data_IF_647176208732
#
_entry.id   IF_647176208732
#
_cell.length_a   1.000
_cell.length_b   1.000
_cell.length_c   1.000
_cell.angle_alpha   90.00
_cell.angle_beta   90.00
_cell.angle_gamma   90.00
#
_symmetry.space_group_name_H-M   'P 1'
#
loop_
_entity.id
_entity.type
_entity.pdbx_description
1 polymer ?
#
# COMPACT_ATOMS: atom_id res chain seq x y z
N UNK A 1 -3.69 11.40 23.08
CA UNK A 1 -4.09 10.36 24.40
C UNK A 1 -3.69 9.25 23.27
N UNK A 2 -3.03 8.25 24.05
CA UNK A 2 -2.66 6.94 23.44
C UNK A 2 -4.12 6.11 23.15
N UNK A 3 -4.67 5.95 21.81
CA UNK A 3 -5.56 5.40 21.48
C UNK A 3 -5.33 3.97 21.27
N UNK A 4 -5.96 2.48 21.11
CA UNK A 4 -5.70 1.27 20.82
C UNK A 4 -6.34 1.19 19.33
N UNK A 5 -5.89 1.24 18.30
CA UNK A 5 -6.54 0.88 16.97
C UNK A 5 -6.16 -0.07 16.84
N UNK A 6 -7.48 -1.52 16.52
CA UNK A 6 -6.61 -2.63 16.47
C UNK A 6 -5.60 -3.06 17.77
N UNK A 7 -5.33 -2.94 18.14
CA UNK A 7 -4.76 -3.07 19.16
C UNK A 7 -3.49 -2.62 19.45
N UNK A 8 -3.26 -1.70 18.37
CA UNK A 8 -1.80 -1.13 18.63
C UNK A 8 -1.75 0.28 19.02
N UNK A 9 -1.13 0.37 19.99
CA UNK A 9 -0.69 1.32 21.27
C UNK A 9 -0.01 2.62 20.60
N UNK A 10 -0.53 3.88 20.02
CA UNK A 10 0.29 5.12 19.06
C UNK A 10 -0.69 6.38 20.28
N UNK A 11 0.54 6.82 19.86
CA UNK A 11 0.35 9.19 19.60
C UNK A 11 -0.64 8.91 18.46
N UNK A 12 -1.75 9.43 18.49
CA UNK A 12 -2.23 10.04 17.47
C UNK A 12 -2.42 11.39 17.64
N UNK A 13 -2.39 11.82 16.23
CA UNK A 13 -1.62 13.81 16.23
C UNK A 13 -2.33 14.30 14.33
N UNK A 14 -2.53 15.36 14.78
CA UNK A 14 -3.40 15.53 13.24
C UNK A 14 -2.54 16.87 12.75
N UNK A 15 -2.01 16.78 11.60
CA UNK A 15 -1.45 18.07 11.02
C UNK A 15 -2.96 18.95 10.76
N UNK A 16 -2.93 20.28 11.20
CA UNK A 16 -4.26 21.16 10.61
C UNK A 16 -3.87 21.84 9.54
N UNK A 17 -4.42 21.86 8.43
CA UNK A 17 -4.33 22.25 7.21
C UNK A 17 -5.48 23.38 7.60
N UNK A 18 -5.54 24.78 6.17
CA UNK A 18 -5.99 25.51 6.31
C UNK A 18 -7.85 25.27 5.66
N UNK A 19 -7.87 23.67 5.06
CA UNK A 19 -8.94 23.48 4.57
C UNK A 19 -9.40 22.00 4.89
N UNK A 20 -8.04 21.52 5.43
CA UNK A 20 -7.91 20.19 5.83
C UNK A 20 -7.35 19.58 7.17
N UNK A 21 -7.49 18.13 7.08
CA UNK A 21 -6.92 17.58 8.43
C UNK A 21 -6.36 16.39 8.00
N UNK A 22 -5.07 16.48 8.28
CA UNK A 22 -4.30 14.99 8.01
C UNK A 22 -3.83 14.09 9.42
N UNK A 23 -5.14 13.57 9.85
CA UNK A 23 -4.66 12.82 11.22
C UNK A 23 -3.27 11.65 10.86
N UNK A 24 -2.61 11.46 11.90
CA UNK A 24 -1.48 10.14 11.88
C UNK A 24 -1.39 9.84 12.99
N UNK A 25 -0.50 8.07 13.20
CA UNK A 25 -0.55 7.81 14.19
C UNK A 25 1.33 7.48 14.33
N UNK A 26 1.34 7.72 15.73
CA UNK A 26 2.84 7.87 15.40
C UNK A 26 3.21 6.64 16.80
N UNK A 27 3.79 5.07 16.20
CA UNK A 27 3.71 4.13 17.16
C UNK A 27 5.69 4.21 17.72
N UNK A 28 5.66 3.82 18.65
CA UNK A 28 7.29 4.07 18.76
C UNK A 28 7.48 5.31 19.77
N UNK A 29 8.78 6.13 19.83
CA UNK A 29 9.08 7.31 20.65
C UNK A 29 10.04 7.95 19.49
N UNK A 30 9.58 9.02 18.92
CA UNK A 30 9.71 9.90 17.93
C UNK A 30 10.67 11.11 18.55
N UNK A 31 10.82 11.48 19.96
CA UNK A 31 11.58 12.37 20.53
C UNK A 31 12.85 11.74 21.10
N UNK A 32 12.95 10.39 21.49
CA UNK A 32 13.82 9.90 22.42
C UNK A 32 14.60 8.63 21.42
N UNK A 33 14.53 8.82 20.44
CA UNK A 33 15.47 7.85 19.51
C UNK A 33 16.77 8.20 18.42
N UNK A 34 17.54 7.56 18.02
CA UNK A 34 18.30 8.15 17.24
C UNK A 34 18.20 7.55 15.80
N UNK A 35 17.34 6.29 16.11
CA UNK A 35 16.60 5.87 14.90
C UNK A 35 15.78 6.73 13.61
N UNK A 36 16.16 7.35 12.94
CA UNK A 36 14.99 7.89 11.47
C UNK A 36 14.01 6.94 11.76
N UNK A 37 12.95 7.83 11.80
CA UNK A 37 11.60 7.39 11.80
C UNK A 37 10.88 6.43 9.73
N UNK A 38 10.04 5.61 10.90
CA UNK A 38 9.33 5.15 9.31
C UNK A 38 8.24 6.08 9.31
N UNK A 39 8.30 6.21 7.54
CA UNK A 39 6.70 7.03 7.34
C UNK A 39 6.41 6.05 6.65
N UNK A 40 4.69 5.13 6.73
CA UNK A 40 4.23 3.65 6.40
C UNK A 40 3.03 4.20 5.23
N UNK A 41 3.47 4.00 3.95
CA UNK A 41 2.40 4.67 2.92
C UNK A 41 1.22 3.31 2.74
N UNK A 42 0.26 2.90 2.88
CA UNK A 42 -0.50 2.37 2.59
C UNK A 42 -1.10 2.31 0.78
N UNK A 43 -1.35 1.51 0.17
CA UNK A 43 -2.11 1.58 -0.99
C UNK A 43 -3.28 1.96 -1.35
N UNK A 44 -4.06 1.09 -2.37
CA UNK A 44 -5.61 1.54 -3.05
C UNK A 44 -5.63 1.64 -4.04
N UNK A 45 -5.58 3.09 -4.42
CA UNK A 45 -5.42 4.10 -3.12
C UNK A 45 -6.74 3.77 -2.68
N UNK A 46 -6.62 4.64 -1.26
CA UNK A 46 -7.86 4.48 -0.28
C UNK A 46 -8.33 3.17 0.02
N UNK A 47 -7.34 2.35 0.38
CA UNK A 47 -7.41 1.44 1.35
C UNK A 47 -7.10 2.33 3.03
N UNK A 48 -7.07 1.70 3.60
CA UNK A 48 -6.94 2.06 5.36
C UNK A 48 -5.13 2.03 5.57
N UNK A 49 -4.64 2.50 6.73
CA UNK A 49 -3.71 2.10 7.03
C UNK A 49 -3.66 0.80 7.93
N UNK A 50 -4.52 0.32 8.65
CA UNK A 50 -4.87 -1.58 9.06
C UNK A 50 -4.19 -2.38 8.35
N UNK A 51 -4.65 -1.87 7.19
CA UNK A 51 -3.70 -2.81 5.82
C UNK A 51 -2.15 -3.37 5.90
N UNK A 52 -1.51 -2.24 6.70
CA UNK A 52 0.11 -2.61 6.80
C UNK A 52 0.04 -2.22 8.52
N UNK A 53 -0.11 -2.32 9.17
CA UNK A 53 -0.10 -2.07 10.78
C UNK A 53 0.78 -3.04 11.28
N UNK A 54 1.26 -4.20 10.87
CA UNK A 54 2.31 -5.03 11.15
C UNK A 54 3.76 -4.57 11.45
N UNK A 55 4.07 -3.11 10.39
CA UNK A 55 4.95 -2.67 10.77
C UNK A 55 5.49 -2.58 11.84
N UNK A 56 4.27 -2.11 12.68
CA UNK A 56 4.35 -1.50 14.15
C UNK A 56 5.38 -2.27 14.96
N UNK A 57 5.38 -3.72 14.64
CA UNK A 57 6.60 -4.34 15.40
C UNK A 57 8.32 -3.91 15.69
N UNK A 58 8.13 -2.92 14.32
CA UNK A 58 9.83 -2.38 13.96
C UNK A 58 9.96 -1.58 15.37
N UNK A 59 8.63 -0.86 15.75
CA UNK A 59 8.87 -0.21 17.39
C UNK A 59 9.16 -0.66 18.57
N UNK A 60 8.86 -2.27 18.00
CA UNK A 60 8.66 -2.78 19.65
C UNK A 60 10.40 -3.77 19.75
N UNK A 61 11.36 -3.43 18.59
CA UNK A 61 12.28 -3.72 18.54
C UNK A 61 13.46 -3.77 19.95
N UNK A 62 14.05 -4.33 20.36
CA UNK A 62 15.06 -4.02 21.53
C UNK A 62 15.88 -2.58 20.75
N UNK A 63 16.31 -2.28 19.13
CA UNK A 63 16.77 -0.83 18.99
C UNK A 63 15.60 -0.56 18.25
N UNK A 64 14.29 -0.02 18.56
CA UNK A 64 12.92 0.18 18.06
C UNK A 64 13.20 1.72 16.72
N UNK A 65 12.71 1.25 16.16
CA UNK A 65 12.32 2.00 14.92
C UNK A 65 10.89 2.58 14.94
N UNK A 66 11.05 4.00 15.02
CA UNK A 66 9.50 4.28 15.30
C UNK A 66 8.76 4.71 13.83
N UNK A 67 7.83 4.35 14.13
CA UNK A 67 6.59 3.72 12.70
C UNK A 67 5.65 4.77 12.83
N UNK A 68 5.36 5.65 11.77
CA UNK A 68 4.31 6.46 11.46
C UNK A 68 3.50 6.19 10.44
N UNK A 69 2.09 5.84 10.74
CA UNK A 69 1.04 5.66 9.83
C UNK A 69 0.35 6.95 9.57
N UNK A 70 -0.68 6.99 8.46
CA UNK A 70 -1.35 7.52 8.18
C UNK A 70 -2.42 7.32 7.18
N UNK A 71 -3.40 7.97 7.19
CA UNK A 71 -4.25 7.53 6.10
C UNK A 71 -4.78 8.80 5.00
N UNK A 72 -4.61 8.64 3.82
CA UNK A 72 -4.49 9.59 2.55
C UNK A 72 -5.55 10.49 2.79
N UNK A 73 -5.45 11.49 2.52
CA UNK A 73 -6.86 12.59 2.60
C UNK A 73 -7.77 12.41 1.37
N UNK A 74 -9.33 11.89 1.68
CA UNK A 74 -10.10 11.43 1.25
C UNK A 74 -10.40 10.01 1.62
N UNK A 75 -9.80 9.27 2.81
CA UNK A 75 -9.51 8.18 3.54
C UNK A 75 -9.89 8.06 4.28
N UNK A 76 -10.20 7.52 5.11
CA UNK A 76 -10.57 7.05 6.70
C UNK A 76 -10.78 7.63 7.65
N UNK A 77 -10.22 8.10 8.63
CA UNK A 77 -9.89 9.26 9.09
C UNK A 77 -9.77 10.73 9.11
N UNK A 78 -9.09 10.99 7.53
CA UNK A 78 -8.31 11.83 6.92
C UNK A 78 -10.09 12.86 6.68
N UNK A 79 -9.53 13.74 6.38
CA UNK A 79 -10.92 14.58 5.64
C UNK A 79 -11.30 13.89 4.29
N UNK A 80 -12.60 14.23 4.05
CA UNK A 80 -13.09 13.84 3.06
C UNK A 80 -13.92 15.12 2.02
N UNK A 81 -13.03 14.58 0.85
CA UNK A 81 -13.39 15.49 -0.16
C UNK A 81 -14.46 14.84 -1.45
N UNK A 82 -15.32 14.72 -1.11
CA UNK A 82 -16.47 13.87 -2.06
C UNK A 82 -17.32 14.29 -3.15
N UNK A 83 -16.85 16.24 -3.14
CA UNK A 83 -17.45 16.99 -4.28
C UNK A 83 -16.46 17.36 -5.02
N UNK A 84 -15.11 16.79 -5.24
CA UNK A 84 -14.40 16.84 -5.68
C UNK A 84 -14.27 16.06 -6.91
N UNK A 85 -14.09 16.41 -8.15
CA UNK A 85 -14.18 15.86 -9.46
C UNK A 85 -12.75 14.70 -9.80
N UNK A 86 -13.42 13.43 -10.23
CA UNK A 86 -12.25 12.61 -10.56
C UNK A 86 -10.61 13.28 -11.07
N UNK A 87 -10.88 14.23 -11.44
CA UNK A 87 -9.34 14.93 -12.14
C UNK A 87 -8.49 15.70 -10.52
N UNK A 88 -9.21 15.80 -9.72
CA UNK A 88 -8.55 16.65 -8.38
C UNK A 88 -7.24 15.31 -8.14
N UNK A 89 -7.70 14.05 -8.05
CA UNK A 89 -7.25 13.32 -7.24
C UNK A 89 -5.85 12.83 -8.38
N UNK A 90 -4.73 13.48 -7.50
CA UNK A 90 -3.42 12.68 -8.57
C UNK A 90 -2.47 12.92 -7.81
N UNK A 91 -1.23 11.83 -8.59
CA UNK A 91 -0.39 11.41 -7.74
C UNK A 91 0.51 12.60 -6.82
N UNK A 92 0.70 13.88 -7.82
CA UNK A 92 1.04 15.23 -7.20
C UNK A 92 0.96 15.27 -6.22
N UNK A 93 -0.62 15.34 -5.92
CA UNK A 93 -1.48 15.72 -4.34
C UNK A 93 -1.06 15.28 -3.78
N UNK A 94 -0.67 13.67 -3.60
CA UNK A 94 -0.49 13.02 -2.64
C UNK A 94 1.19 12.73 -2.11
N UNK A 95 1.80 13.12 -3.36
CA UNK A 95 3.02 13.69 -3.19
C UNK A 95 3.52 14.99 -2.44
N UNK A 96 2.62 16.12 -2.62
CA UNK A 96 2.48 17.13 -1.45
C UNK A 96 2.24 17.13 -0.28
N UNK A 97 1.10 16.14 -0.07
CA UNK A 97 0.67 15.20 1.08
C UNK A 97 2.00 15.07 2.18
N UNK A 98 2.58 14.10 1.17
CA UNK A 98 3.62 13.29 2.07
C UNK A 98 4.93 14.37 2.29
N UNK A 99 5.06 15.05 1.65
CA UNK A 99 6.34 16.20 1.83
C UNK A 99 5.80 16.98 2.94
N UNK A 100 4.71 17.93 2.86
CA UNK A 100 4.13 17.83 4.08
C UNK A 100 4.17 17.27 5.37
N UNK A 101 3.71 16.14 5.52
CA UNK A 101 3.95 15.06 6.14
C UNK A 101 5.51 14.98 6.93
N UNK A 102 6.40 14.90 6.19
CA UNK A 102 7.63 14.87 6.16
C UNK A 102 8.45 15.95 7.33
N UNK A 103 8.14 16.59 5.98
CA UNK A 103 8.42 18.50 6.66
C UNK A 103 8.47 18.95 7.86
N UNK A 104 7.07 18.63 8.83
CA UNK A 104 6.37 19.11 9.84
C UNK A 104 6.87 18.67 11.41
N UNK A 105 7.54 17.25 11.29
CA UNK A 105 6.90 16.24 12.64
C UNK A 105 8.17 15.23 12.52
N UNK A 106 8.32 14.70 10.85
CA UNK A 106 9.05 13.61 11.36
C UNK A 106 10.54 13.08 11.40
N UNK A 107 10.91 14.31 11.32
CA UNK A 107 12.80 14.19 11.46
C UNK A 107 13.62 13.71 10.31
N UNK A 108 12.90 13.75 9.41
CA UNK A 108 13.53 13.62 8.10
C UNK A 108 13.34 11.97 7.67
N UNK A 109 11.98 11.46 7.95
CA UNK A 109 11.82 10.45 7.73
C UNK A 109 12.20 9.65 6.69
N UNK A 110 12.29 8.01 6.58
CA UNK A 110 12.36 7.62 5.72
C UNK A 110 11.10 6.99 5.39
N UNK A 111 10.63 7.21 3.71
CA UNK A 111 9.46 6.57 3.26
C UNK A 111 9.60 5.02 2.70
N UNK A 112 9.13 4.10 3.84
CA UNK A 112 9.02 2.77 3.11
C UNK A 112 7.09 2.61 2.23
N UNK A 113 6.89 2.64 0.74
CA UNK A 113 5.95 2.02 0.03
C UNK A 113 5.52 0.58 0.14
N UNK A 114 4.89 0.55 1.26
CA UNK A 114 3.95 -0.81 1.41
C UNK A 114 2.78 -1.06 0.86
N UNK A 115 2.91 -1.45 -0.37
CA UNK A 115 2.35 -2.16 -0.97
C UNK A 115 0.93 -2.88 -0.49
N UNK A 116 -0.25 -2.58 -1.05
CA UNK A 116 -1.81 -3.18 -0.80
C UNK A 116 -2.54 -2.97 -1.91
N UNK A 117 -3.47 -4.53 -1.42
CA UNK A 117 -4.56 -5.09 -2.54
C UNK A 117 -5.34 -4.28 -3.79
N UNK A 118 -5.07 -3.22 -3.95
CA UNK A 118 -5.27 -2.97 -5.19
C UNK A 118 -4.76 -1.82 -6.02
N UNK A 119 -3.95 -1.04 -5.54
CA UNK A 119 -2.90 -0.45 -6.21
C UNK A 119 -1.23 -0.90 -5.43
N UNK A 120 -1.02 -1.96 -5.17
CA UNK A 120 -0.53 -2.41 -4.25
C UNK A 120 1.31 -1.96 -4.72
N UNK A 121 1.03 -2.29 -6.11
CA UNK A 121 2.37 -1.95 -7.18
C UNK A 121 1.96 -0.47 -7.70
N UNK A 122 2.26 0.55 -7.08
CA UNK A 122 2.38 1.58 -8.15
C UNK A 122 3.62 0.98 -9.28
N UNK A 123 3.32 0.33 -10.40
CA UNK A 123 4.28 -0.16 -11.03
C UNK A 123 4.71 1.02 -11.56
N UNK A 124 6.46 0.88 -11.99
CA UNK A 124 7.19 2.03 -13.23
C UNK A 124 5.75 2.05 -14.24
N UNK A 125 4.79 1.14 -15.02
CA UNK A 125 4.21 1.51 -15.83
C UNK A 125 3.11 0.72 -15.66
N UNK A 126 1.66 1.10 -16.02
CA UNK A 126 0.38 0.44 -16.19
C UNK A 126 0.08 -0.57 -17.05
N UNK A 127 0.82 -0.20 -17.81
CA UNK A 127 0.60 -1.35 -19.28
C UNK A 127 1.48 -2.47 -18.58
N UNK A 128 2.67 -2.58 -18.51
CA UNK A 128 3.62 -3.40 -17.65
C UNK A 128 2.42 -4.43 -17.23
N UNK A 129 2.47 -3.59 -15.82
CA UNK A 129 1.24 -4.44 -14.67
C UNK A 129 -0.68 -4.68 -15.40
N UNK A 130 -0.96 -4.26 -16.76
CA UNK A 130 -2.05 -5.01 -17.09
C UNK A 130 -1.61 -5.95 -18.36
N UNK A 131 -0.40 -6.47 -18.42
CA UNK A 131 0.31 -7.49 -19.47
C UNK A 131 0.56 -8.61 -18.14
N UNK A 132 0.75 -8.11 -16.80
CA UNK A 132 1.27 -9.23 -15.39
C UNK A 132 -0.25 -9.47 -15.16
N UNK A 133 -1.23 -8.92 -15.21
CA UNK A 133 -2.47 -9.09 -14.89
C UNK A 133 -3.11 -10.17 -15.58
N UNK A 134 -3.37 -9.49 -16.92
CA UNK A 134 -3.39 -10.72 -17.75
C UNK A 134 -2.75 -12.11 -17.85
N UNK A 135 -1.72 -12.24 -17.59
CA UNK A 135 -1.15 -13.27 -17.64
C UNK A 135 -2.02 -14.74 -16.25
N UNK A 136 -1.95 -13.66 -15.03
CA UNK A 136 -2.42 -14.14 -13.90
C UNK A 136 -4.30 -14.53 -14.05
N UNK A 137 -4.86 -13.82 -15.27
CA UNK A 137 -6.09 -14.16 -15.12
C UNK A 137 -5.97 -15.24 -16.54
N UNK A 138 -4.97 -15.21 -16.77
CA UNK A 138 -4.92 -17.12 -18.23
C UNK A 138 -4.70 -18.39 -17.19
N UNK A 139 -4.10 -17.82 -16.16
CA UNK A 139 -4.16 -19.10 -15.25
C UNK A 139 -4.76 -19.52 -14.09
N UNK A 140 -5.53 -19.06 -13.74
CA UNK A 140 -6.84 -19.35 -13.48
C UNK A 140 -7.79 -20.18 -13.35
N UNK A 141 -8.87 -20.60 -13.51
CA UNK A 141 -9.76 -21.79 -14.43
C UNK A 141 -10.47 -20.72 -15.08
N UNK A 142 -11.51 -20.92 -16.60
CA UNK A 142 -11.96 -20.52 -17.44
C UNK A 142 -13.59 -20.05 -16.46
N UNK A 143 -14.15 -20.91 -15.90
CA UNK A 143 -15.52 -20.26 -15.27
C UNK A 143 -15.09 -19.40 -14.11
N UNK A 144 -13.57 -19.02 -13.84
CA UNK A 144 -13.83 -18.04 -13.04
C UNK A 144 -13.45 -16.61 -13.91
N UNK A 145 -12.55 -16.76 -14.94
CA UNK A 145 -12.31 -15.57 -15.82
C UNK A 145 -13.34 -15.39 -16.19
N UNK A 146 -14.68 -15.92 -16.93
CA UNK A 146 -15.66 -15.70 -17.56
C UNK A 146 -16.41 -14.65 -16.31
N UNK A 147 -16.36 -15.19 -14.95
CA UNK A 147 -17.58 -14.51 -13.73
C UNK A 147 -16.66 -12.76 -14.01
N UNK A 148 -15.50 -13.28 -13.69
CA UNK A 148 -14.38 -11.60 -14.01
C UNK A 148 -14.46 -10.70 -14.66
N UNK A 149 -14.43 -11.05 -15.91
CA UNK A 149 -14.06 -10.51 -17.45
C UNK A 149 -15.93 -9.76 -17.29
N UNK A 150 -16.93 -10.70 -17.22
CA UNK A 150 -18.26 -9.97 -17.39
C UNK A 150 -18.66 -8.46 -16.71
N UNK A 151 -18.32 -8.56 -15.25
CA UNK A 151 -18.09 -7.74 -14.62
C UNK A 151 -17.27 -6.61 -15.44
N UNK A 152 -15.98 -6.60 -15.91
CA UNK A 152 -15.46 -5.42 -17.00
C UNK A 152 -14.69 -4.49 -15.14
N UNK A 153 -14.13 -4.99 -14.51
CA UNK A 153 -13.35 -4.41 -13.10
C UNK A 153 -14.01 -3.44 -12.32
N UNK A 154 -15.42 -3.89 -12.68
CA UNK A 154 -16.72 -3.26 -11.15
C UNK A 154 -16.41 -4.02 -10.61
N UNK A 155 -16.52 -3.31 -9.17
CA UNK A 155 -16.83 -4.29 -7.98
C UNK A 155 -18.17 -4.43 -7.77
N UNK A 156 -18.89 -5.84 -8.12
CA UNK A 156 -19.92 -6.29 -7.54
C UNK A 156 -20.32 -6.90 -5.67
N UNK A 157 -20.41 -6.20 -4.99
CA UNK A 157 -20.49 -7.11 -3.85
C UNK A 157 -21.78 -7.49 -3.82
N UNK A 158 -22.52 -7.32 -4.27
CA UNK A 158 -24.23 -7.73 -4.65
C UNK A 158 -24.02 -9.09 -5.17
N UNK A 159 -23.12 -9.34 -6.40
CA UNK A 159 -23.47 -10.59 -6.95
C UNK A 159 -22.43 -11.55 -6.09
N UNK A 160 -23.08 -12.72 -5.87
CA UNK A 160 -23.01 -13.94 -5.33
C UNK A 160 -21.76 -14.60 -6.21
N UNK A 161 -21.87 -14.63 -7.51
CA UNK A 161 -20.59 -15.46 -8.48
C UNK A 161 -19.60 -14.65 -8.69
N UNK A 162 -19.51 -13.44 -8.78
CA UNK A 162 -18.51 -12.18 -8.53
C UNK A 162 -17.36 -12.30 -7.62
N UNK A 163 -18.29 -12.37 -6.32
CA UNK A 163 -17.85 -12.35 -4.95
C UNK A 163 -17.10 -14.06 -4.89
N UNK A 164 -17.35 -14.87 -5.15
CA UNK A 164 -16.97 -16.14 -5.32
C UNK A 164 -15.59 -16.14 -6.34
N UNK A 165 -16.10 -15.26 -7.38
CA UNK A 165 -14.61 -15.54 -8.95
C UNK A 165 -12.80 -14.28 -8.23
N UNK A 166 -13.71 -13.51 -7.44
CA UNK A 166 -13.06 -12.14 -6.90
C UNK A 166 -12.55 -12.91 -5.36
N UNK A 167 -13.34 -13.63 -4.39
CA UNK A 167 -12.34 -14.54 -3.68
C UNK A 167 -11.39 -15.84 -3.89
N UNK A 168 -11.94 -16.51 -4.67
CA UNK A 168 -10.74 -17.24 -5.54
C UNK A 168 -9.94 -16.86 -6.49
N UNK A 169 -9.32 -15.50 -6.86
CA UNK A 169 -8.39 -14.53 -7.37
C UNK A 169 -7.40 -13.49 -5.84
N UNK A 170 -8.29 -13.28 -5.38
CA UNK A 170 -7.60 -12.78 -3.64
C UNK A 170 -7.19 -14.07 -2.49
N UNK A 171 -7.74 -15.43 -3.03
CA UNK A 171 -6.89 -16.79 -2.56
C UNK A 171 -5.76 -16.78 -3.03
N UNK A 172 -5.54 -16.85 -4.50
CA UNK A 172 -4.51 -16.97 -5.45
C UNK A 172 -3.54 -16.19 -5.36
N UNK A 173 -3.82 -14.85 -5.32
CA UNK A 173 -3.07 -13.91 -5.65
C UNK A 173 -2.86 -12.61 -4.19
N UNK A 174 -3.62 -12.82 -3.77
CA UNK A 174 -3.56 -11.51 -2.82
C UNK A 174 -3.35 -12.00 -1.70
N UNK A 175 -3.69 -13.39 -1.01
CA UNK A 175 -3.55 -13.94 0.38
C UNK A 175 -3.59 -14.92 0.44
N UNK A 176 -2.61 -16.29 1.18
CA UNK A 176 -2.29 -17.47 1.01
C UNK A 176 -2.89 -17.74 2.25
N UNK A 177 -2.71 -17.23 3.32
CA UNK A 177 -3.53 -16.86 4.78
C UNK A 177 -4.53 -16.71 5.35
N UNK A 178 -5.69 -16.58 4.77
CA UNK A 178 -6.49 -15.97 4.56
C UNK A 178 -7.57 -15.46 5.82
N UNK A 179 -6.62 -14.78 6.95
CA UNK A 179 -7.74 -14.60 8.22
C UNK A 179 -7.04 -12.99 8.51
N UNK A 180 -6.25 -12.14 8.69
CA UNK A 180 -6.07 -11.16 9.28
C UNK A 180 -6.08 -9.95 7.84
N UNK A 181 -5.61 -10.12 6.35
CA UNK A 181 -5.97 -9.60 5.67
C UNK A 181 -7.85 -9.07 5.59
N UNK A 182 -7.74 -10.21 4.83
CA UNK A 182 -9.37 -10.59 5.03
C UNK A 182 -10.50 -9.55 5.64
N UNK A 183 -10.26 -9.37 6.72
CA UNK A 183 -10.34 -8.70 7.94
C UNK A 183 -10.41 -6.98 7.78
N UNK A 184 -8.85 -6.77 7.90
CA UNK A 184 -8.35 -5.71 7.11
C UNK A 184 -8.88 -5.11 6.15
N UNK A 185 -8.89 -5.95 5.46
CA UNK A 185 -9.71 -5.30 3.32
C UNK A 185 -11.30 -5.53 3.76
N UNK A 186 -11.61 -6.70 4.37
CA UNK A 186 -13.52 -6.25 4.26
C UNK A 186 -13.69 -5.48 5.32
N UNK A 187 -12.56 -4.54 6.23
CA UNK A 187 -13.36 -3.48 7.06
C UNK A 187 -13.00 -1.87 6.16
N UNK A 188 -11.96 -2.05 5.23
CA UNK A 188 -11.48 -0.64 4.33
C UNK A 188 -13.07 -1.22 3.62
N UNK A 189 -13.88 -2.48 2.80
CA UNK A 189 -14.82 -2.42 2.04
C UNK A 189 -16.01 -2.15 2.43
N UNK A 190 -16.52 -2.10 3.88
CA UNK A 190 -17.42 -2.13 4.46
C UNK A 190 -18.25 -0.71 5.20
N UNK A 191 -16.71 0.28 4.74
CA UNK A 191 -16.79 1.28 4.93
C UNK A 191 -17.12 1.97 3.25
N UNK A 192 -18.20 2.28 3.09
CA UNK A 192 -18.48 2.63 1.01
C UNK A 192 -17.83 3.81 1.02
N UNK A 193 -17.76 4.80 2.41
CA UNK A 193 -17.22 6.43 2.38
C UNK A 193 -15.81 6.11 1.98
N UNK A 194 -14.81 5.57 2.10
CA UNK A 194 -13.82 5.19 1.72
C UNK A 194 -13.39 4.58 0.38
N UNK A 195 -14.00 4.60 -0.36
CA UNK A 195 -14.03 4.50 -1.90
C UNK A 195 -13.66 5.40 -3.02
N UNK A 196 -14.10 6.36 -2.64
CA UNK A 196 -14.15 8.01 -3.20
C UNK A 196 -13.07 8.13 -4.05
N UNK A 197 -11.69 8.17 -3.33
CA UNK A 197 -10.08 7.90 -4.17
C UNK A 197 -10.19 6.82 -4.84
N UNK A 198 -10.19 5.83 -4.14
CA UNK A 198 -10.30 4.07 -5.16
C UNK A 198 -11.14 4.42 -6.55
N UNK A 199 -12.16 4.86 -6.64
CA UNK A 199 -13.05 4.91 -7.52
C UNK A 199 -12.53 6.01 -8.70
N UNK A 200 -12.04 7.14 -7.92
CA UNK A 200 -11.58 8.57 -8.75
C UNK A 200 -10.51 7.92 -9.56
N UNK A 201 -9.66 7.43 -8.95
CA UNK A 201 -8.58 6.58 -9.52
C UNK A 201 -8.76 5.69 -10.59
N UNK A 202 -9.51 4.50 -10.02
CA UNK A 202 -9.45 3.43 -10.61
C UNK A 202 -10.17 4.02 -12.59
N UNK A 203 -11.22 5.35 -12.58
CA UNK A 203 -11.80 5.56 -13.90
C UNK A 203 -10.75 7.10 -14.24
N UNK A 204 -9.64 6.97 -13.41
CA UNK A 204 -9.01 8.71 -13.93
C UNK A 204 -7.86 8.08 -14.50
N UNK A 205 -7.00 9.33 -15.31
CA UNK A 205 -5.77 8.99 -16.05
C UNK A 205 -4.33 8.43 -15.51
N UNK A 206 -4.68 8.24 -13.82
CA UNK A 206 -3.64 7.06 -13.59
C UNK A 206 -3.95 5.89 -13.47
N UNK A 207 -5.24 5.30 -13.90
CA UNK A 207 -5.29 3.97 -14.34
C UNK A 207 -4.73 3.75 -15.66
N UNK A 208 -4.77 4.65 -16.94
CA UNK A 208 -4.62 4.56 -17.96
C UNK A 208 -3.25 5.09 -18.25
N UNK A 209 -2.90 6.11 -18.02
CA UNK A 209 -1.67 6.50 -18.77
C UNK A 209 -0.44 6.37 -17.69
N UNK A 210 -0.26 6.02 -16.28
CA UNK A 210 0.52 6.05 -15.66
C UNK A 210 1.89 5.32 -16.06
N UNK A 211 3.05 6.33 -16.07
CA UNK A 211 4.11 5.35 -16.82
C UNK A 211 5.29 6.27 -16.02
N UNK A 212 5.81 5.78 -14.92
CA UNK A 212 7.86 6.78 -14.40
C UNK A 212 9.22 5.85 -14.69
N UNK A 213 8.72 5.22 -16.00
CA UNK A 213 9.64 3.91 -15.54
C UNK A 213 11.54 4.83 -16.10
N UNK A 214 10.71 6.15 -17.21
CA UNK A 214 11.55 6.90 -17.35
C UNK A 214 12.30 7.62 -16.53
N UNK A 215 11.94 7.86 -15.03
CA UNK A 215 12.25 8.56 -14.21
C UNK A 215 12.92 8.11 -13.05
N UNK A 216 12.66 6.19 -13.13
CA UNK A 216 13.70 6.09 -12.09
C UNK A 216 15.06 6.20 -11.47
N UNK A 217 15.49 6.25 -12.93
CA UNK A 217 16.94 6.40 -12.58
C UNK A 217 17.44 8.22 -12.58
N UNK A 218 16.07 9.09 -11.49
CA UNK A 218 16.47 10.44 -10.96
C UNK A 218 16.22 9.33 -9.06
N UNK A 219 16.26 8.13 -8.47
CA UNK A 219 15.92 8.21 -7.08
C UNK A 219 17.72 7.89 -7.05
N UNK A 220 18.20 8.79 -5.59
CA UNK A 220 19.32 8.70 -5.51
C UNK A 220 19.42 8.08 -3.98
N UNK A 221 18.34 7.83 -3.60
CA UNK A 221 18.61 7.14 -2.14
C UNK A 221 18.74 5.89 -2.29
N UNK A 222 19.56 5.14 -1.20
CA UNK A 222 19.10 3.49 -1.15
C UNK A 222 17.60 3.15 -1.11
N UNK A 223 17.71 2.23 -1.38
CA UNK A 223 16.28 1.54 -2.37
C UNK A 223 15.94 0.24 -1.71
N UNK A 224 15.67 0.06 -1.02
CA UNK A 224 14.84 -1.20 -0.80
C UNK A 224 13.62 -1.95 -1.80
N UNK A 225 14.11 -2.58 -2.67
CA UNK A 225 13.10 -3.36 -3.54
C UNK A 225 11.91 -5.10 -2.76
N UNK A 226 10.84 -4.83 -2.87
CA UNK A 226 10.33 -6.45 -1.90
C UNK A 226 9.45 -6.43 -3.00
N UNK A 227 9.29 -7.91 -2.91
CA UNK A 227 8.61 -8.41 -3.78
C UNK A 227 7.87 -10.14 -3.46
N UNK A 228 7.32 -11.11 -3.97
CA UNK A 228 6.37 -11.83 -3.82
C UNK A 228 6.31 -13.07 -5.04
N UNK A 229 6.76 -14.28 -4.30
CA UNK A 229 6.39 -15.26 -5.86
C UNK A 229 5.14 -15.47 -5.95
N UNK A 230 4.14 -15.47 -5.03
CA UNK A 230 2.68 -15.89 -5.35
C UNK A 230 2.05 -14.70 -5.94
N UNK A 231 2.45 -13.41 -5.91
CA UNK A 231 1.79 -12.14 -6.58
C UNK A 231 1.80 -11.96 -7.88
N UNK A 232 0.51 -11.52 -8.49
CA UNK A 232 0.80 -11.26 -9.77
C UNK A 232 1.68 -10.25 -10.48
N UNK A 233 1.96 -9.50 -9.26
CA UNK A 233 3.20 -8.55 -9.62
C UNK A 233 4.55 -9.46 -9.58
N UNK A 234 5.50 -10.05 -10.86
CA UNK A 234 6.21 -11.00 -10.04
C UNK A 234 7.66 -10.12 -10.90
N UNK A 235 8.50 -10.79 -11.26
CA UNK A 235 9.37 -10.54 -11.24
C UNK A 235 9.86 -9.51 -12.28
N UNK A 236 9.11 -9.65 -13.20
CA UNK A 236 9.42 -8.41 -14.49
C UNK A 236 8.93 -7.11 -14.30
N UNK A 237 7.95 -6.63 -13.26
CA UNK A 237 7.75 -5.61 -12.84
C UNK A 237 8.89 -4.97 -12.09
N UNK A 238 9.15 -5.71 -10.92
CA UNK A 238 10.71 -5.54 -10.02
C UNK A 238 11.54 -5.26 -10.62
N UNK A 239 11.67 -5.96 -11.65
CA UNK A 239 12.92 -5.55 -12.68
C UNK A 239 13.03 -4.30 -13.39
N UNK A 240 11.89 -3.59 -13.46
CA UNK A 240 12.11 -2.78 -13.80
C UNK A 240 12.62 -1.70 -12.93
N UNK A 241 12.33 -1.65 -11.74
CA UNK A 241 12.70 -0.50 -11.00
C UNK A 241 14.52 -0.90 -10.72
N UNK A 242 14.70 -2.73 -10.33
CA UNK A 242 16.12 -3.22 -10.01
C UNK A 242 17.00 -2.55 -11.53
N UNK A 243 16.27 -2.34 -12.13
CA UNK A 243 17.26 -1.72 -13.65
C UNK A 243 17.91 -0.77 -13.82
N UNK A 244 16.81 -0.19 -13.41
CA UNK A 244 16.48 1.79 -13.65
C UNK A 244 17.21 2.67 -12.27
N UNK A 245 16.85 2.03 -11.01
CA UNK A 245 17.39 2.70 -9.67
C UNK A 245 18.94 2.42 -9.98
N UNK A 246 19.90 3.24 -9.70
CA UNK A 246 21.05 3.00 -9.25
C UNK A 246 21.25 2.25 -7.52
N UNK A 247 21.04 2.42 -6.71
CA UNK A 247 21.05 1.75 -5.55
C UNK A 247 20.24 1.20 -4.45
N UNK A 248 19.93 0.18 -5.43
CA UNK A 248 18.79 -0.77 -4.77
C UNK A 248 18.89 -2.35 -4.25
N UNK A 249 18.30 -2.47 -3.70
CA UNK A 249 18.03 -3.80 -2.89
C UNK A 249 17.18 -4.90 -2.98
N UNK A 250 17.51 -5.77 -3.75
CA UNK A 250 16.17 -6.64 -4.12
C UNK A 250 15.74 -7.92 -3.40
N UNK A 251 14.91 -8.41 -2.51
CA UNK A 251 14.65 -9.47 -1.68
C UNK A 251 13.29 -9.99 -2.04
N UNK A 252 13.11 -11.09 -2.54
CA UNK A 252 12.00 -11.89 -2.53
C UNK A 252 11.29 -12.79 -1.80
N UNK A 253 10.37 -12.17 -1.35
CA UNK A 253 9.69 -13.43 -0.09
C UNK A 253 8.53 -14.55 -1.00
N UNK A 254 9.57 -16.15 -0.76
CA UNK A 254 9.26 -17.07 -1.33
C UNK A 254 7.78 -18.11 -0.81
N UNK A 255 7.32 -17.39 0.48
CA UNK A 255 6.32 -18.03 0.76
C UNK A 255 4.78 -16.97 0.82
N UNK A 256 5.39 -16.04 0.49
CA UNK A 256 4.27 -14.73 -0.05
C UNK A 256 3.35 -14.74 -1.07
N UNK A 257 2.04 -13.69 -1.00
CA UNK A 257 1.55 -13.51 -2.27
C UNK A 257 1.57 -11.96 -2.36
N UNK A 258 0.35 -11.48 -1.68
CA UNK A 258 0.07 -10.20 -1.79
C UNK A 258 0.90 -9.09 -0.42
N UNK A 259 0.82 -9.96 0.54
CA UNK A 259 0.95 -9.45 2.31
C UNK A 259 2.21 -9.79 2.68
N UNK A 260 3.31 -9.66 2.97
CA UNK A 260 4.51 -10.92 3.01
C UNK A 260 4.47 -10.48 4.10
N UNK A 261 3.93 -9.03 4.62
CA UNK A 261 4.34 -8.14 5.88
C UNK A 261 3.08 -8.97 7.10
N UNK A 262 2.49 -9.24 6.29
CA UNK A 262 1.07 -10.76 7.00
C UNK A 262 1.31 -12.38 6.94
N UNK A 263 1.69 -12.39 5.96
CA UNK A 263 1.94 -14.18 5.79
C UNK A 263 3.44 -14.57 5.96
N UNK A 264 4.78 -13.70 5.90
CA UNK A 264 5.96 -14.51 6.45
C UNK A 264 6.51 -12.75 7.68
N UNK A 265 5.46 -12.69 8.42
CA UNK A 265 5.79 -11.64 9.28
C UNK A 265 7.08 -11.34 9.84
N UNK A 266 7.91 -12.58 10.20
CA UNK A 266 8.98 -12.22 11.44
C UNK A 266 9.58 -12.21 10.21
N UNK A 267 10.47 -12.55 8.95
CA UNK A 267 11.47 -12.29 7.97
C UNK A 267 10.95 -11.07 7.56
N UNK A 268 9.60 -10.51 6.95
CA UNK A 268 9.55 -9.11 6.28
C UNK A 268 10.45 -8.42 7.77
N UNK A 269 9.66 -8.60 9.17
CA UNK A 269 10.64 -7.18 9.59
C UNK A 269 12.09 -7.57 9.87
N UNK A 270 12.26 -8.46 9.59
CA UNK A 270 14.40 -8.59 9.82
C UNK A 270 14.40 -8.18 8.50
N UNK A 271 14.15 -8.37 7.72
CA UNK A 271 14.24 -7.75 6.23
C UNK A 271 14.28 -6.26 6.44
N UNK A 272 13.22 -5.80 6.33
CA UNK A 272 12.87 -4.23 6.56
C UNK A 272 13.73 -3.77 7.82
N UNK A 273 14.08 -4.44 8.89
CA UNK A 273 14.74 -3.90 9.82
C UNK A 273 16.51 -4.00 9.72
N UNK A 274 16.65 -4.87 8.94
CA UNK A 274 17.74 -4.50 8.43
C UNK A 274 18.73 -3.32 7.45
N UNK A 275 17.86 -3.57 6.21
CA UNK A 275 17.80 -2.59 5.73
C UNK A 275 17.63 -1.12 6.13
N UNK A 276 16.65 -0.42 7.27
CA UNK A 276 16.63 0.82 7.71
C UNK A 276 17.85 1.42 8.98
N UNK A 277 18.72 0.29 9.07
CA UNK A 277 20.16 0.07 9.83
C UNK A 277 21.32 0.36 9.67
N UNK A 278 20.93 0.04 8.23
CA UNK A 278 22.19 -0.32 7.37
C UNK A 278 22.93 1.35 7.15
#
# INVERSE_FOLDING_TARGET
>A
MLTCYYGIKGRNLTIQLPWRDLPYMVVGDISNTSRTPLVALHGGPGLLQSSIFPLSDLASFPSPIPVIFYDQIGNAHSTHLDDKPESFWTIDFFIDELTLLISMDTRGAVCLLLSSPFTKDTPASRKLQHQALMRCMQSIPEEVQLVLKKQGGKIDTSNKEYNKAAAYFCKQFGTRYADPMLEALAYSLRHEDHLVVLNAMLKGKINSDWDVTDKLHLIRVLTLLLNEKYNFIGDELCSTFFCNINKVKWVQFAQSSHVPHWEERERYMEVVKSFLVE
#
